data_IF_948299563399
#
_entry.id   IF_948299563399
#
_cell.length_a   1.000
_cell.length_b   1.000
_cell.length_c   1.000
_cell.angle_alpha   90.00
_cell.angle_beta   90.00
_cell.angle_gamma   90.00
#
_symmetry.space_group_name_H-M   'P 1'
#
loop_
_entity.id
_entity.type
_entity.pdbx_description
1 polymer ?
#
# COMPACT_ATOMS: atom_id res chain seq x y z
N UNK A 1 -2.54 -48.27 4.89
CA UNK A 1 -1.17 -47.28 5.34
C UNK A 1 -1.29 -46.05 4.59
N UNK A 2 -1.30 -45.53 5.63
CA UNK A 2 -1.18 -43.78 5.39
C UNK A 2 0.14 -43.44 5.34
N UNK A 3 0.19 -43.10 4.10
CA UNK A 3 2.12 -42.62 4.07
C UNK A 3 1.95 -41.22 4.86
N UNK A 4 3.07 -40.99 5.30
CA UNK A 4 3.19 -39.47 5.99
C UNK A 4 3.34 -38.60 5.24
N UNK A 5 2.86 -37.37 4.86
CA UNK A 5 2.72 -36.18 3.78
C UNK A 5 4.27 -35.75 3.48
N UNK A 6 4.99 -36.03 4.07
CA UNK A 6 6.50 -36.22 3.81
C UNK A 6 7.12 -37.38 3.05
N UNK A 7 6.47 -38.34 2.99
CA UNK A 7 6.70 -39.70 2.18
C UNK A 7 6.38 -39.29 0.83
N UNK A 8 4.91 -38.67 1.09
CA UNK A 8 4.43 -38.45 -0.25
C UNK A 8 4.84 -37.53 -1.05
N UNK A 9 5.50 -36.06 -0.45
CA UNK A 9 6.03 -35.09 -0.88
C UNK A 9 7.14 -35.59 -1.57
N UNK A 10 7.94 -36.37 -0.94
CA UNK A 10 9.59 -36.99 -1.33
C UNK A 10 9.15 -37.77 -2.77
N UNK A 11 8.08 -38.63 -2.72
CA UNK A 11 8.10 -39.63 -3.76
C UNK A 11 7.32 -38.58 -5.05
N UNK A 12 6.64 -37.96 -4.92
CA UNK A 12 5.91 -36.79 -6.09
C UNK A 12 7.01 -35.75 -6.72
N UNK A 13 8.11 -35.33 -5.88
CA UNK A 13 9.54 -34.43 -5.80
C UNK A 13 10.75 -35.49 -6.81
N UNK A 14 10.34 -36.80 -6.66
CA UNK A 14 11.23 -37.67 -7.15
C UNK A 14 10.66 -38.11 -8.78
N UNK A 15 9.63 -38.37 -8.86
CA UNK A 15 8.62 -38.64 -9.78
C UNK A 15 8.53 -37.45 -11.23
N UNK A 16 7.89 -36.43 -10.51
CA UNK A 16 7.69 -35.27 -11.21
C UNK A 16 9.12 -34.67 -12.14
N UNK A 17 10.07 -34.96 -11.66
CA UNK A 17 11.23 -34.85 -12.51
C UNK A 17 11.69 -33.25 -11.67
N UNK A 18 11.57 -32.97 -10.78
CA UNK A 18 11.49 -32.03 -9.91
C UNK A 18 12.77 -31.59 -9.37
N UNK A 19 14.17 -32.13 -11.04
CA UNK A 19 15.29 -31.80 -10.81
C UNK A 19 16.51 -31.68 -9.53
N UNK A 20 15.68 -32.15 -8.72
CA UNK A 20 16.48 -32.95 -7.59
C UNK A 20 16.04 -31.98 -6.31
N UNK A 21 15.11 -31.52 -6.29
CA UNK A 21 14.18 -30.30 -4.89
C UNK A 21 13.98 -31.72 -4.12
N UNK A 22 14.51 -31.26 -2.95
CA UNK A 22 14.42 -32.15 -1.24
C UNK A 22 13.47 -31.59 -0.47
N UNK A 23 12.27 -32.45 -0.07
CA UNK A 23 10.86 -32.12 0.97
C UNK A 23 11.92 -30.92 1.88
N UNK A 24 12.85 -30.87 2.25
CA UNK A 24 12.73 -29.37 2.93
C UNK A 24 13.19 -28.22 2.02
N UNK A 25 13.58 -28.23 1.00
CA UNK A 25 13.90 -27.36 0.35
C UNK A 25 12.37 -27.08 -0.37
N UNK A 26 11.75 -28.01 -0.79
CA UNK A 26 10.50 -27.28 -0.87
C UNK A 26 9.15 -26.77 0.21
N UNK A 27 9.58 -27.19 1.43
CA UNK A 27 9.10 -26.56 2.93
C UNK A 27 9.65 -25.40 2.83
N UNK A 28 11.21 -24.64 3.04
CA UNK A 28 11.39 -23.51 3.12
C UNK A 28 11.58 -22.42 1.86
N UNK A 29 10.80 -22.99 0.31
CA UNK A 29 10.09 -22.01 -0.69
C UNK A 29 8.59 -22.11 -0.29
N UNK A 30 7.70 -22.86 0.47
CA UNK A 30 6.57 -22.90 1.03
C UNK A 30 6.42 -21.89 1.98
N UNK A 31 7.52 -21.87 2.82
CA UNK A 31 7.31 -21.23 3.80
C UNK A 31 7.81 -19.84 3.72
N UNK A 32 8.72 -19.39 3.02
CA UNK A 32 8.70 -17.72 2.42
C UNK A 32 7.57 -17.61 1.65
N UNK A 33 7.07 -18.52 0.96
CA UNK A 33 5.47 -17.80 0.24
C UNK A 33 4.72 -17.37 1.50
N UNK A 34 4.82 -18.25 2.26
CA UNK A 34 3.79 -18.18 3.23
C UNK A 34 3.73 -16.77 3.99
N UNK A 35 5.43 -16.91 4.43
CA UNK A 35 5.65 -15.39 4.79
C UNK A 35 5.93 -13.76 4.40
N UNK A 36 6.26 -13.71 3.02
CA UNK A 36 6.11 -12.58 2.44
C UNK A 36 5.07 -12.64 1.39
N UNK A 37 4.02 -13.62 1.05
CA UNK A 37 3.38 -14.01 -0.28
C UNK A 37 4.14 -13.90 -1.44
N UNK A 38 5.17 -13.02 -1.80
CA UNK A 38 5.92 -13.28 -2.98
C UNK A 38 7.67 -13.58 -2.76
N UNK A 39 8.02 -13.96 -3.85
CA UNK A 39 9.05 -15.06 -3.95
C UNK A 39 9.62 -14.29 -5.31
N UNK A 40 10.59 -13.49 -5.06
CA UNK A 40 11.51 -12.36 -6.86
C UNK A 40 12.88 -12.76 -6.66
N UNK A 41 13.13 -13.51 -7.91
CA UNK A 41 14.50 -13.39 -7.83
C UNK A 41 15.82 -12.49 -8.02
N UNK A 42 15.47 -11.56 -8.42
CA UNK A 42 16.50 -10.55 -8.07
C UNK A 42 16.29 -9.42 -7.14
N UNK A 43 15.70 -10.04 -5.91
CA UNK A 43 15.51 -9.58 -4.59
C UNK A 43 16.89 -9.65 -3.96
N UNK A 44 17.70 -10.65 -3.85
CA UNK A 44 19.00 -11.52 -3.34
C UNK A 44 19.23 -12.91 -3.77
N UNK A 45 20.71 -13.18 -3.32
CA UNK A 45 21.12 -14.39 -3.95
C UNK A 45 20.00 -15.35 -3.62
N UNK A 46 20.08 -15.63 -2.30
CA UNK A 46 19.30 -16.86 -1.42
C UNK A 46 17.48 -16.60 -1.92
N UNK A 47 17.21 -15.68 -2.43
CA UNK A 47 16.04 -15.90 -2.78
C UNK A 47 15.83 -16.28 -4.84
N UNK A 48 17.32 -15.77 -5.00
CA UNK A 48 17.15 -16.37 -6.43
C UNK A 48 17.61 -18.26 -6.72
N UNK A 49 18.28 -18.95 -5.54
CA UNK A 49 18.08 -20.06 -5.31
C UNK A 49 16.54 -20.90 -4.91
N UNK A 50 16.28 -20.05 -3.91
CA UNK A 50 14.96 -20.30 -4.00
C UNK A 50 13.56 -20.38 -4.92
N UNK A 51 13.41 -19.34 -5.57
CA UNK A 51 13.00 -19.13 -6.80
C UNK A 51 13.10 -20.45 -8.14
N UNK A 52 14.52 -20.62 -8.28
CA UNK A 52 14.67 -21.70 -9.22
C UNK A 52 14.12 -22.75 -8.53
N UNK A 53 14.40 -23.02 -7.32
CA UNK A 53 13.67 -24.86 -6.95
C UNK A 53 12.30 -24.64 -6.75
N UNK A 54 11.80 -23.19 -6.63
CA UNK A 54 10.31 -23.23 -6.87
C UNK A 54 10.01 -23.75 -8.31
N UNK A 55 10.32 -22.87 -9.57
CA UNK A 55 10.52 -22.88 -11.21
C UNK A 55 10.63 -24.51 -11.15
N UNK A 56 11.26 -25.29 -10.32
CA UNK A 56 11.56 -26.97 -10.62
C UNK A 56 10.58 -27.76 -10.10
N UNK A 57 9.76 -27.09 -9.40
CA UNK A 57 8.33 -27.99 -8.36
C UNK A 57 7.43 -27.53 -8.43
N UNK A 58 7.06 -25.88 -9.60
CA UNK A 58 6.29 -25.21 -9.67
C UNK A 58 4.66 -26.19 -9.72
N UNK A 59 3.88 -26.93 -10.29
CA UNK A 59 3.26 -27.90 -10.12
C UNK A 59 2.72 -28.08 -8.96
N UNK A 60 4.02 -29.09 -8.09
CA UNK A 60 3.72 -29.52 -6.72
C UNK A 60 3.36 -27.82 -5.90
N UNK A 61 4.02 -26.93 -5.92
CA UNK A 61 3.51 -26.19 -5.03
C UNK A 61 2.17 -25.60 -5.49
N UNK A 62 1.64 -25.58 -7.04
CA UNK A 62 0.16 -25.39 -6.85
C UNK A 62 -0.95 -25.54 -6.53
N UNK A 63 -0.59 -27.07 -6.06
CA UNK A 63 -1.20 -28.54 -5.93
C UNK A 63 -1.40 -28.01 -4.79
N UNK A 64 -0.36 -27.85 -3.71
CA UNK A 64 0.25 -27.81 -1.96
C UNK A 64 -0.51 -26.77 -1.75
N UNK A 65 -0.81 -25.40 -2.03
CA UNK A 65 -1.36 -23.90 -2.39
C UNK A 65 -2.48 -24.10 -2.32
N UNK A 66 -3.52 -24.88 -3.50
CA UNK A 66 -4.62 -25.03 -3.79
C UNK A 66 -6.03 -25.74 -3.08
N UNK A 67 -4.85 -27.01 -2.10
CA UNK A 67 -5.11 -27.70 -1.51
C UNK A 67 -6.03 -26.91 -0.16
N UNK A 68 -5.14 -25.92 0.71
CA UNK A 68 -5.04 -24.85 1.32
C UNK A 68 -6.11 -23.55 1.01
N UNK A 69 -6.54 -23.35 -0.16
CA UNK A 69 -7.39 -22.72 -1.22
C UNK A 69 -6.08 -21.28 -1.12
N UNK A 70 -4.88 -21.03 -1.27
CA UNK A 70 -4.40 -20.30 -1.22
C UNK A 70 -4.12 -20.38 -3.04
N UNK A 71 -3.80 -19.19 -3.59
CA UNK A 71 -4.05 -19.22 -5.30
C UNK A 71 -2.10 -18.74 -5.57
N UNK A 72 -1.43 -19.58 -6.28
CA UNK A 72 -0.41 -19.29 -6.60
C UNK A 72 0.13 -18.94 -7.86
N UNK A 73 0.33 -18.08 -8.15
CA UNK A 73 0.54 -17.42 -9.52
C UNK A 73 2.35 -17.70 -9.52
N UNK A 74 2.78 -17.16 -11.11
CA UNK A 74 3.98 -17.61 -11.56
C UNK A 74 4.05 -16.40 -12.82
N UNK A 75 4.67 -15.22 -12.66
CA UNK A 75 5.21 -14.32 -14.03
C UNK A 75 6.67 -14.90 -14.07
N UNK A 76 6.95 -15.59 -15.41
CA UNK A 76 8.09 -16.24 -15.82
C UNK A 76 9.04 -14.61 -16.29
N UNK A 77 8.30 -14.02 -16.53
CA UNK A 77 9.11 -12.52 -17.50
C UNK A 77 9.12 -11.76 -16.24
N UNK A 78 8.67 -11.61 -15.26
CA UNK A 78 9.33 -10.72 -14.23
C UNK A 78 9.83 -11.61 -12.91
N UNK A 79 10.30 -12.59 -13.30
CA UNK A 79 11.00 -14.17 -12.18
C UNK A 79 10.26 -13.72 -11.22
N UNK A 80 9.16 -13.89 -10.73
CA UNK A 80 8.23 -13.64 -9.57
C UNK A 80 6.92 -14.44 -9.61
N UNK A 81 6.98 -15.31 -8.25
CA UNK A 81 6.25 -16.14 -7.85
C UNK A 81 5.26 -15.44 -6.65
N UNK A 82 4.08 -14.97 -6.59
CA UNK A 82 2.75 -14.90 -6.40
C UNK A 82 2.03 -15.30 -5.30
N UNK A 83 2.32 -15.51 -3.76
CA UNK A 83 0.71 -16.81 -3.22
C UNK A 83 -0.45 -15.47 -2.95
N UNK A 84 -1.83 -15.51 -2.98
CA UNK A 84 -2.38 -15.23 -3.01
C UNK A 84 -3.43 -16.22 -1.58
N UNK A 85 -3.98 -15.00 -0.54
CA UNK A 85 -4.73 -15.32 0.44
C UNK A 85 -5.84 -16.48 -0.05
N UNK A 86 -6.81 -17.53 0.55
CA UNK A 86 -8.06 -17.55 0.29
C UNK A 86 -9.11 -16.69 0.12
N UNK A 87 -10.04 -16.35 -0.66
CA UNK A 87 -11.15 -15.65 -0.06
C UNK A 87 -11.12 -14.37 -1.64
N UNK A 88 -10.38 -14.45 -2.26
CA UNK A 88 -10.45 -14.02 -3.53
C UNK A 88 -11.45 -14.56 -4.91
N UNK A 89 -12.49 -15.12 -4.54
CA UNK A 89 -13.24 -15.82 -5.01
C UNK A 89 -14.33 -16.77 -4.37
N UNK A 90 -14.70 -16.49 -3.45
CA UNK A 90 -15.38 -16.65 -3.20
C UNK A 90 -16.62 -15.66 -2.53
N UNK A 91 -17.89 -15.16 -3.08
CA UNK A 91 -18.65 -14.70 -3.14
C UNK A 91 -19.60 -15.14 -2.30
N UNK A 92 -19.58 -15.74 -1.41
CA UNK A 92 -20.27 -16.35 -0.43
C UNK A 92 -20.38 -15.77 0.45
N UNK A 93 -21.58 -15.65 1.28
CA UNK A 93 -21.73 -14.51 2.32
C UNK A 93 -20.84 -15.30 3.78
N UNK A 94 -20.99 -13.88 4.95
CA UNK A 94 -20.06 -13.93 5.70
C UNK A 94 -20.19 -15.27 7.15
N UNK A 95 -19.67 -16.24 6.22
CA UNK A 95 -19.66 -17.64 7.18
C UNK A 95 -17.78 -17.43 7.85
N UNK A 96 -18.35 -17.12 8.52
CA UNK A 96 -17.75 -16.57 9.97
C UNK A 96 -15.60 -17.01 10.31
N UNK A 97 -15.02 -17.10 8.95
CA UNK A 97 -13.57 -17.74 8.36
C UNK A 97 -12.79 -16.25 8.13
N UNK A 98 -12.23 -15.46 9.40
CA UNK A 98 -12.01 -14.92 9.39
C UNK A 98 -10.61 -14.84 8.26
N UNK A 99 -11.13 -13.82 6.99
CA UNK A 99 -9.90 -13.49 5.86
C UNK A 99 -8.95 -13.29 6.68
N UNK A 100 -7.66 -14.06 6.07
CA UNK A 100 -6.58 -13.79 6.29
C UNK A 100 -6.00 -11.96 5.16
N UNK A 101 -6.97 -11.42 5.41
CA UNK A 101 -6.68 -9.82 4.41
C UNK A 101 -5.95 -8.89 5.75
N UNK A 102 -4.64 -8.74 5.65
CA UNK A 102 -4.59 -7.80 6.67
C UNK A 102 -4.99 -6.58 5.82
N UNK A 103 -5.97 -5.87 7.42
CA UNK A 103 -6.23 -4.12 6.49
C UNK A 103 -4.89 -3.13 6.46
N UNK A 104 -4.75 -3.22 5.64
CA UNK A 104 -3.84 -2.44 4.85
C UNK A 104 -4.03 -0.95 5.27
N UNK A 105 -2.84 -0.05 5.69
CA UNK A 105 -3.04 1.37 5.99
C UNK A 105 -3.58 1.66 5.08
N UNK A 106 -4.35 2.94 5.23
CA UNK A 106 -5.08 4.43 4.20
C UNK A 106 -3.85 4.70 3.20
N UNK A 107 -2.78 5.25 4.07
CA UNK A 107 -1.48 5.12 3.42
C UNK A 107 -0.66 4.46 2.80
N UNK A 108 -0.31 3.44 3.19
CA UNK A 108 -0.24 2.31 2.62
C UNK A 108 -0.56 2.07 1.31
N UNK A 109 -2.13 1.95 1.08
CA UNK A 109 -2.43 2.12 -0.24
C UNK A 109 -2.38 3.34 -0.87
N UNK A 110 -2.32 4.56 -0.47
CA UNK A 110 -2.01 5.48 -1.34
C UNK A 110 -0.75 5.52 -1.87
N UNK A 111 0.29 4.98 -0.93
CA UNK A 111 1.87 5.07 -1.32
C UNK A 111 1.89 4.03 -2.51
N UNK A 112 1.56 2.50 -2.23
CA UNK A 112 1.50 2.15 -2.77
C UNK A 112 1.05 1.92 -4.54
N UNK A 113 -0.28 2.55 -4.87
CA UNK A 113 -0.89 3.44 -5.78
C UNK A 113 0.05 4.48 -6.42
N UNK A 114 0.61 5.56 -5.90
CA UNK A 114 1.57 6.42 -6.21
C UNK A 114 2.71 5.76 -7.06
N UNK A 115 3.43 4.45 -6.36
CA UNK A 115 4.28 3.98 -6.57
C UNK A 115 4.31 3.40 -7.91
N UNK A 116 3.21 2.47 -7.55
CA UNK A 116 2.70 1.62 -9.70
C UNK A 116 3.01 2.90 -10.63
N UNK A 117 2.21 3.80 -10.51
CA UNK A 117 1.66 4.67 -11.54
C UNK A 117 3.36 5.24 -11.94
N UNK A 118 4.61 5.84 -10.64
CA UNK A 118 5.56 6.22 -11.30
C UNK A 118 6.07 5.25 -11.58
N UNK A 119 6.47 3.62 -11.29
CA UNK A 119 7.01 2.92 -11.78
C UNK A 119 6.45 2.58 -13.26
N UNK A 120 4.99 2.69 -13.33
CA UNK A 120 4.71 3.12 -14.90
C UNK A 120 4.96 3.64 -15.74
N UNK A 121 4.94 4.97 -15.88
CA UNK A 121 5.78 6.59 -16.22
C UNK A 121 7.58 6.00 -16.52
N UNK A 122 7.60 5.48 -15.58
CA UNK A 122 9.23 4.93 -16.04
C UNK A 122 9.45 3.75 -17.28
N UNK A 123 8.18 2.66 -17.11
CA UNK A 123 7.95 1.37 -17.97
C UNK A 123 7.70 2.25 -19.59
N UNK A 124 7.54 3.39 -19.24
CA UNK A 124 7.06 4.03 -20.89
C UNK A 124 8.06 5.06 -21.24
N UNK A 125 9.36 5.17 -20.59
CA UNK A 125 10.22 5.59 -21.21
C UNK A 125 10.13 7.07 -20.55
N UNK A 126 9.58 7.66 -19.59
CA UNK A 126 9.17 8.93 -19.22
C UNK A 126 10.13 9.23 -17.75
N UNK A 127 10.51 8.22 -17.21
CA UNK A 127 11.77 8.30 -16.30
C UNK A 127 12.66 7.18 -16.22
N UNK A 128 13.85 7.15 -15.98
CA UNK A 128 15.18 6.06 -16.07
C UNK A 128 14.94 4.99 -15.15
N UNK A 129 14.69 3.77 -15.58
CA UNK A 129 15.09 2.54 -15.23
C UNK A 129 16.53 1.89 -15.05
N UNK A 130 16.75 1.81 -13.50
CA UNK A 130 18.14 0.79 -13.73
C UNK A 130 18.15 -0.14 -13.39
N UNK A 131 18.48 -1.18 -13.86
CA UNK A 131 18.22 -2.56 -13.93
C UNK A 131 16.85 -3.24 -12.83
N UNK A 132 15.68 -2.52 -13.60
CA UNK A 132 14.75 -2.54 -13.24
C UNK A 132 13.96 -2.11 -11.60
N UNK A 133 14.68 -1.04 -11.41
CA UNK A 133 15.07 -0.52 -10.00
C UNK A 133 14.71 1.13 -10.41
N UNK A 134 12.95 1.58 -10.11
CA UNK A 134 13.40 3.02 -9.97
C UNK A 134 13.59 3.87 -8.70
N UNK A 135 14.59 4.85 -8.88
CA UNK A 135 14.49 5.43 -7.54
C UNK A 135 14.60 6.70 -7.60
N UNK A 136 13.92 7.12 -6.41
CA UNK A 136 13.02 8.06 -6.45
C UNK A 136 13.35 9.18 -5.21
N UNK A 137 12.65 10.16 -5.05
CA UNK A 137 12.77 10.97 -3.63
C UNK A 137 11.77 10.40 -2.53
N UNK A 138 11.55 10.76 -1.54
CA UNK A 138 10.64 10.25 -0.50
C UNK A 138 9.55 11.74 -0.89
N UNK A 139 10.21 13.18 -1.08
CA UNK A 139 9.47 14.04 -1.84
C UNK A 139 8.72 13.59 -3.08
N UNK A 140 9.76 13.42 -4.21
CA UNK A 140 8.60 12.93 -5.30
C UNK A 140 7.12 11.76 -4.86
N UNK A 141 7.68 11.00 -4.08
CA UNK A 141 6.24 10.38 -3.83
C UNK A 141 5.02 10.68 -3.04
N UNK A 142 5.80 11.95 -2.37
CA UNK A 142 4.76 12.86 -1.41
C UNK A 142 3.93 13.78 -2.68
N UNK A 143 4.97 13.96 -3.36
CA UNK A 143 4.09 14.95 -4.65
C UNK A 143 3.19 14.06 -5.19
N UNK A 144 3.65 12.96 -5.57
CA UNK A 144 2.46 11.72 -6.37
C UNK A 144 1.36 11.35 -5.83
N UNK A 145 1.52 11.31 -4.39
CA UNK A 145 0.35 11.16 -3.14
C UNK A 145 -0.70 12.12 -3.44
N UNK A 146 -0.21 13.12 -3.09
CA UNK A 146 -0.80 14.97 -2.78
C UNK A 146 -1.87 14.38 -4.63
N UNK A 147 -0.92 14.54 -5.71
CA UNK A 147 -1.63 14.72 -7.19
C UNK A 147 -2.37 14.01 -7.67
N UNK A 148 -2.15 12.95 -7.46
CA UNK A 148 -2.68 11.72 -8.17
C UNK A 148 -3.86 11.25 -7.26
N UNK A 149 -3.82 10.94 -5.55
CA UNK A 149 -5.25 11.01 -4.91
C UNK A 149 -5.23 12.15 -3.77
N UNK A 150 -5.27 13.24 -4.05
CA UNK A 150 -5.20 14.28 -2.92
C UNK A 150 -5.05 13.78 -1.17
N UNK A 151 -4.40 13.05 -1.22
CA UNK A 151 -3.88 12.65 0.27
C UNK A 151 -2.25 12.86 0.28
N UNK A 152 -2.26 12.80 1.50
CA UNK A 152 -0.61 13.11 2.21
C UNK A 152 -0.24 12.31 3.23
N UNK A 153 1.21 12.12 2.75
CA UNK A 153 1.90 11.33 3.57
C UNK A 153 1.58 11.62 5.22
N UNK A 154 2.25 10.57 6.18
CA UNK A 154 1.79 10.83 7.84
C UNK A 154 3.39 11.92 7.79
N UNK A 155 2.34 13.23 8.45
CA UNK A 155 3.59 14.64 8.63
C UNK A 155 5.05 13.86 9.65
N UNK A 156 4.72 13.12 10.63
CA UNK A 156 5.97 12.76 11.04
C UNK A 156 6.82 11.72 10.37
N UNK A 157 8.36 12.15 10.86
CA UNK A 157 9.06 11.41 10.38
C UNK A 157 9.42 9.68 10.86
N UNK A 158 8.57 9.56 11.83
CA UNK A 158 8.60 8.19 12.62
C UNK A 158 7.92 7.71 11.77
N UNK A 159 5.91 7.78 11.52
CA UNK A 159 5.29 7.47 10.89
C UNK A 159 5.29 7.30 9.34
N UNK A 160 6.41 8.12 8.74
CA UNK A 160 6.86 7.81 7.10
C UNK A 160 7.47 6.63 7.54
N UNK A 161 8.29 6.52 8.04
CA UNK A 161 9.39 5.37 8.35
C UNK A 161 8.81 4.00 8.98
N UNK A 162 7.58 3.91 9.08
CA UNK A 162 6.68 2.98 9.38
C UNK A 162 5.79 2.70 8.55
N UNK A 163 5.22 3.57 7.52
CA UNK A 163 5.15 2.95 5.96
C UNK A 163 6.38 2.12 5.46
N UNK A 164 7.04 3.36 5.46
CA UNK A 164 8.22 2.73 4.47
C UNK A 164 8.94 1.48 4.29
N UNK A 165 8.60 0.90 6.32
CA UNK A 165 9.28 -0.60 6.77
C UNK A 165 7.96 -1.33 5.87
N UNK A 166 6.70 -0.59 6.40
CA UNK A 166 5.56 -2.14 5.46
C UNK A 166 5.97 -2.04 4.52
N UNK A 167 5.84 -0.89 3.45
CA UNK A 167 5.79 -1.22 2.07
C UNK A 167 7.57 -1.70 1.55
N UNK A 168 8.84 -1.74 2.27
CA UNK A 168 10.06 -2.61 2.15
C UNK A 168 9.33 -4.76 2.54
N UNK A 169 8.77 -4.45 3.79
CA UNK A 169 8.34 -5.89 3.96
C UNK A 169 7.55 -6.54 3.08
N UNK A 170 6.81 -5.92 2.10
CA UNK A 170 5.87 -6.09 0.91
C UNK A 170 6.65 -6.28 -0.29
N UNK A 171 7.88 -5.78 -0.29
CA UNK A 171 9.07 -5.60 -1.19
C UNK A 171 8.80 -4.87 -2.56
N UNK A 172 8.23 -4.25 -2.16
CA UNK A 172 7.93 -2.64 -2.91
C UNK A 172 8.80 -1.86 -2.47
N UNK A 173 9.09 -1.41 -1.63
CA UNK A 173 10.56 -0.38 -1.89
C UNK A 173 12.04 -1.10 -1.05
N UNK A 174 12.81 -0.23 -1.20
CA UNK A 174 14.47 -0.91 -0.88
C UNK A 174 14.79 0.59 -0.59
N UNK A 175 15.56 0.75 0.84
CA UNK A 175 16.12 1.98 1.13
C UNK A 175 17.12 1.74 2.18
N UNK A 176 17.91 3.04 2.73
CA UNK A 176 18.02 2.51 3.82
C UNK A 176 18.16 3.10 5.16
N UNK A 177 17.86 2.61 5.90
CA UNK A 177 17.43 2.84 7.48
C UNK A 177 18.64 3.87 7.98
N UNK A 178 19.91 4.76 7.45
CA UNK A 178 21.19 5.19 7.65
C UNK A 178 20.10 6.37 8.59
N UNK A 179 21.20 7.83 9.19
CA UNK A 179 21.12 9.09 9.06
C UNK A 179 20.00 9.53 8.00
N UNK A 180 19.13 10.48 8.68
CA UNK A 180 18.12 11.03 7.73
C UNK A 180 17.01 10.62 7.16
N UNK A 181 16.88 9.06 7.75
CA UNK A 181 15.63 7.76 7.76
C UNK A 181 14.29 8.97 7.53
N UNK A 182 13.53 9.09 6.91
CA UNK A 182 12.09 9.13 7.15
C UNK A 182 12.31 10.60 6.45
N UNK A 183 13.18 11.36 6.47
CA UNK A 183 13.06 12.81 5.65
C UNK A 183 12.70 12.63 4.13
N UNK A 184 12.42 14.01 4.17
CA UNK A 184 12.04 14.14 2.19
C UNK A 184 13.10 13.93 1.18
N UNK A 185 14.09 14.25 1.91
CA UNK A 185 15.36 14.03 0.57
C UNK A 185 15.83 12.24 0.42
N UNK A 186 15.57 11.70 1.57
CA UNK A 186 15.78 10.00 1.79
C UNK A 186 15.15 9.66 0.16
N UNK A 187 16.10 8.95 -0.17
CA UNK A 187 15.84 8.13 -1.68
C UNK A 187 15.45 6.69 -1.35
N UNK A 188 14.66 6.66 -2.12
CA UNK A 188 13.72 5.21 -2.49
C UNK A 188 14.10 4.26 -3.67
N UNK A 189 14.27 3.22 -3.29
CA UNK A 189 14.37 1.99 -5.01
C UNK A 189 12.85 1.38 -4.62
N UNK A 190 12.12 1.85 -5.95
CA UNK A 190 10.89 1.27 -6.00
C UNK A 190 11.26 -0.03 -7.04
N UNK A 191 11.14 -1.63 -6.43
CA UNK A 191 10.67 -2.39 -7.16
C UNK A 191 9.87 -3.10 -7.96
N UNK A 192 9.96 -3.89 -9.04
CA UNK A 192 9.15 -4.58 -10.07
C UNK A 192 7.87 -5.19 -9.84
N UNK A 193 7.85 -5.47 -7.97
CA UNK A 193 7.26 -6.40 -7.23
C UNK A 193 6.08 -5.11 -7.41
N UNK A 194 5.84 -3.99 -7.54
CA UNK A 194 4.77 -2.77 -7.08
C UNK A 194 3.70 -3.18 -8.14
N UNK A 195 4.31 -3.57 -9.42
CA UNK A 195 3.44 -4.17 -10.35
C UNK A 195 2.15 -5.15 -10.34
N UNK A 196 2.80 -6.35 -9.59
CA UNK A 196 2.05 -7.53 -9.24
C UNK A 196 0.78 -6.96 -8.00
N UNK A 197 1.59 -6.00 -6.69
CA UNK A 197 0.56 -5.77 -6.13
C UNK A 197 -0.70 -4.96 -5.80
N UNK A 198 -0.54 -3.66 -6.79
CA UNK A 198 -1.25 -2.90 -7.69
C UNK A 198 -1.79 -3.51 -8.97
N UNK A 199 -3.00 -3.99 -9.62
CA UNK A 199 -3.20 -4.17 -10.62
C UNK A 199 -3.52 -2.71 -11.53
N UNK A 200 -3.61 -2.73 -13.07
CA UNK A 200 -4.08 -1.88 -13.69
C UNK A 200 -5.15 -1.44 -13.40
N UNK A 201 -6.54 -2.65 -13.02
CA UNK A 201 -7.95 -2.57 -12.71
C UNK A 201 -8.21 -1.10 -11.90
N UNK A 202 -7.25 -1.74 -10.68
CA UNK A 202 -7.09 -1.24 -9.13
C UNK A 202 -6.51 0.32 -9.08
N UNK A 203 -5.34 0.42 -10.33
CA UNK A 203 -4.45 1.85 -10.83
C UNK A 203 -5.96 2.30 -11.15
N UNK A 204 -6.74 1.91 -12.37
CA UNK A 204 -7.51 2.63 -13.12
C UNK A 204 -8.38 3.24 -11.97
N UNK A 205 -9.18 2.56 -11.27
CA UNK A 205 -10.55 2.66 -10.45
C UNK A 205 -9.75 3.53 -9.59
N UNK A 206 -8.65 3.59 -8.76
CA UNK A 206 -8.38 4.37 -7.74
C UNK A 206 -8.07 5.85 -8.52
N UNK A 207 -7.52 6.24 -9.33
CA UNK A 207 -7.68 7.55 -10.20
C UNK A 207 -8.89 7.91 -10.38
N UNK A 208 -9.93 7.25 -11.30
CA UNK A 208 -11.22 7.82 -11.39
C UNK A 208 -11.66 8.06 -10.45
N UNK A 209 -11.71 7.19 -9.02
CA UNK A 209 -12.39 8.10 -7.65
C UNK A 209 -11.54 9.19 -7.08
N UNK A 210 -10.35 8.97 -7.51
CA UNK A 210 -9.76 10.49 -7.11
C UNK A 210 -9.92 11.77 -7.97
N UNK A 211 -9.99 11.71 -9.19
CA UNK A 211 -10.86 12.45 -10.34
C UNK A 211 -12.07 13.18 -9.60
N UNK A 212 -12.77 11.82 -9.47
CA UNK A 212 -14.54 12.61 -9.40
C UNK A 212 -14.14 13.38 -8.14
N UNK A 213 -13.68 12.75 -6.54
CA UNK A 213 -13.28 13.69 -5.41
C UNK A 213 -12.91 14.92 -5.58
N UNK A 214 -12.16 14.89 -6.45
CA UNK A 214 -11.40 16.54 -6.86
C UNK A 214 -12.02 17.44 -7.58
N UNK A 215 -13.18 16.62 -8.62
CA UNK A 215 -14.41 17.56 -9.28
C UNK A 215 -15.76 18.08 -8.20
N UNK A 216 -15.43 17.63 -7.35
CA UNK A 216 -16.98 17.83 -6.67
C UNK A 216 -16.35 18.65 -5.36
N UNK A 217 -14.84 18.48 -4.68
CA UNK A 217 -14.02 19.99 -4.22
C UNK A 217 -14.27 21.16 -5.15
N UNK A 218 -13.56 20.77 -6.31
CA UNK A 218 -13.32 22.22 -7.10
C UNK A 218 -15.02 23.02 -7.26
N UNK A 219 -16.20 22.40 -7.48
CA UNK A 219 -17.61 22.70 -7.17
C UNK A 219 -18.26 23.62 -6.00
N UNK A 220 -17.66 22.42 -4.84
CA UNK A 220 -17.93 23.51 -3.30
C UNK A 220 -17.05 24.30 -3.21
N UNK A 221 -16.14 24.65 -3.58
CA UNK A 221 -15.44 25.66 -3.46
C UNK A 221 -15.84 27.24 -4.79
N UNK A 222 -16.12 26.47 -5.61
CA UNK A 222 -17.24 27.39 -6.22
C UNK A 222 -18.19 27.92 -6.32
N UNK A 223 -19.12 26.92 -5.47
CA UNK A 223 -20.14 27.41 -4.63
C UNK A 223 -20.37 28.66 -3.53
N UNK A 224 -18.79 28.25 -3.08
CA UNK A 224 -18.47 29.01 -1.28
C UNK A 224 -18.13 30.59 -2.02
N UNK A 225 -17.22 30.88 -3.23
CA UNK A 225 -17.01 31.86 -3.15
C UNK A 225 -18.35 33.28 -4.24
N UNK A 226 -19.06 31.85 -5.03
CA UNK A 226 -20.07 33.11 -4.73
C UNK A 226 -21.46 33.27 -3.93
N UNK A 227 -21.30 32.53 -3.09
CA UNK A 227 -22.19 32.98 -1.54
C UNK A 227 -21.34 33.79 -0.98
N UNK A 228 -20.39 34.32 -0.91
CA UNK A 228 -19.26 35.39 -0.10
C UNK A 228 -19.13 36.87 -0.66
N UNK A 229 -19.74 36.50 -2.39
CA UNK A 229 -19.69 37.87 -2.87
C UNK A 229 -21.36 38.33 -2.66
N UNK A 230 -22.30 37.49 -2.40
CA UNK A 230 -23.76 38.03 -2.36
C UNK A 230 -24.13 38.76 -1.16
N UNK A 231 -23.30 38.81 -0.42
CA UNK A 231 -23.33 39.17 1.15
C UNK A 231 -22.51 40.52 1.18
N UNK A 232 -21.82 41.29 0.35
CA UNK A 232 -21.41 42.59 0.73
C UNK A 232 -21.62 43.73 -0.26
N UNK A 233 -23.11 43.85 0.08
CA UNK A 233 -24.24 44.79 -0.27
C UNK A 233 -25.72 45.11 0.39
N UNK A 234 -25.21 45.11 1.54
CA UNK A 234 -26.72 46.00 2.18
C UNK A 234 -26.38 46.52 3.78
N UNK A 235 -25.81 47.99 3.38
CA UNK A 235 -25.45 48.72 4.48
C UNK A 235 -26.95 49.29 4.92
N UNK A 236 -27.36 48.63 6.39
CA UNK A 236 -28.52 49.58 7.14
C UNK A 236 -27.96 50.44 7.61
N UNK A 237 -28.74 51.82 7.63
CA UNK A 237 -28.57 52.88 8.04
C UNK A 237 -28.59 52.98 10.20
N UNK A 238 -28.12 53.28 10.29
CA UNK A 238 -27.59 52.91 11.69
C UNK A 238 -28.89 54.54 12.18
N UNK A 239 -29.85 54.02 12.88
CA UNK A 239 -30.68 55.71 13.54
C UNK A 239 -29.91 55.34 14.70
N UNK A 240 -29.63 56.34 15.35
CA UNK A 240 -28.87 56.44 16.73
C UNK A 240 -30.83 56.90 17.63
N UNK A 241 -30.92 56.36 18.99
CA UNK A 241 -31.83 57.58 19.81
C UNK A 241 -30.98 57.77 20.85
N UNK A 242 -31.30 58.79 21.73
CA UNK A 242 -29.91 59.53 22.63
C UNK A 242 -30.17 58.65 23.68
N UNK A 243 -28.82 59.06 24.80
CA UNK A 243 -29.02 58.18 26.13
C UNK A 243 -29.39 58.65 27.19
N UNK A 244 -29.57 57.63 27.82
CA UNK A 244 -30.21 57.74 29.63
C UNK A 244 -29.12 57.31 30.60
N UNK A 245 -28.66 58.69 31.27
CA UNK A 245 -27.54 58.13 32.37
C UNK A 245 -28.42 57.51 33.08
N UNK A 246 -28.14 56.34 33.92
CA UNK A 246 -28.39 56.50 35.85
C UNK A 246 -27.09 55.35 35.90
N UNK A 247 -26.01 54.60 36.75
CA UNK A 247 -26.09 55.44 38.22
C UNK A 247 -26.06 53.48 38.91
N UNK A 248 -25.06 53.64 39.67
CA UNK A 248 -25.01 52.67 41.12
C UNK A 248 -24.61 50.87 40.83
N UNK A 249 -23.22 50.79 41.01
CA UNK A 249 -22.72 49.85 42.30
C UNK A 249 -22.92 48.70 42.78
N UNK A 250 -21.99 48.10 43.07
CA UNK A 250 -21.00 47.42 43.79
C UNK A 250 -20.66 45.84 43.31
N UNK A 251 -19.63 45.90 44.16
CA UNK A 251 -18.58 44.63 44.70
C UNK A 251 -18.75 44.59 45.75
N UNK A 252 -18.43 43.62 46.02
CA UNK A 252 -17.18 42.48 46.06
C UNK A 252 -17.58 40.96 46.62
N UNK A 253 -16.45 40.18 46.35
CA UNK A 253 -16.27 39.01 47.29
C UNK A 253 -16.26 37.45 46.62
N UNK A 254 -15.25 37.24 45.76
CA UNK A 254 -14.17 36.04 47.49
C UNK A 254 -15.01 34.85 47.07
N UNK A 255 -14.26 33.53 46.67
CA UNK A 255 -14.25 32.28 47.52
C UNK A 255 -13.88 31.11 46.74
N UNK A 256 -12.54 30.95 45.98
CA UNK A 256 -11.53 29.75 47.00
C UNK A 256 -12.02 28.58 47.13
N UNK A 257 -11.23 27.67 46.61
CA UNK A 257 -11.24 26.06 47.20
C UNK A 257 -12.48 24.71 46.75
N UNK A 258 -12.15 23.91 45.64
CA UNK A 258 -11.06 23.13 46.34
C UNK A 258 -10.51 22.73 44.69
#
# INVERSE_FOLDING_TARGET
MIQSLQQYLDERLHTEGAGGVKADRFAEVAGRLLSSGILWREFSRPEAELYDDAAQCEQLLREYFAATGFVLTHDADATIFRLYPPGEGFDGDDDGVKRLKARLSRDFVAAAIALRFLYTEALTGKRELVNEVLVISLEELSQAVVSLLAHSLPPSNADRLGLLRDLRKHRIVRFNDGEGAGTMEMLLSVLRPVMSYVSDEALDDALTIAGQAAAVRSSRMAERDVGSSVAAGSDPMVVVPPAVEDATAATPAQGRLL
#
